data_IF_391121011352
#
_entry.id   IF_391121011352
#
_cell.length_a   1.000
_cell.length_b   1.000
_cell.length_c   1.000
_cell.angle_alpha   90.00
_cell.angle_beta   90.00
_cell.angle_gamma   90.00
#
_symmetry.space_group_name_H-M   'P 1'
#
loop_
_entity.id
_entity.type
_entity.pdbx_description
1 polymer ?
#
# COMPACT_ATOMS: atom_id res chain seq x y z
N UNK A 1 15.82 -3.51 -46.29
CA UNK A 1 14.62 -3.06 -47.47
C UNK A 1 15.10 -1.67 -47.31
N UNK A 2 14.66 -0.71 -48.67
CA UNK A 2 14.75 0.59 -48.26
C UNK A 2 13.39 0.99 -48.11
N UNK A 3 13.40 1.87 -46.84
CA UNK A 3 11.76 2.40 -46.11
C UNK A 3 11.57 3.65 -46.86
N UNK A 4 12.47 4.29 -48.04
CA UNK A 4 12.22 5.48 -49.01
C UNK A 4 10.38 5.63 -49.19
N UNK A 5 9.89 4.79 -49.07
CA UNK A 5 8.25 5.18 -49.62
C UNK A 5 7.50 5.63 -48.43
N UNK A 6 7.76 5.20 -47.13
CA UNK A 6 6.97 5.74 -45.77
C UNK A 6 8.29 7.08 -45.10
N UNK A 7 9.29 6.94 -45.27
CA UNK A 7 10.23 8.12 -44.55
C UNK A 7 10.10 9.36 -45.51
N UNK A 8 9.65 9.60 -46.52
CA UNK A 8 9.83 10.72 -47.78
C UNK A 8 8.49 11.56 -47.67
N UNK A 9 7.30 10.66 -47.39
CA UNK A 9 5.68 10.90 -47.05
C UNK A 9 6.05 11.71 -45.85
N UNK A 10 6.67 11.19 -44.57
CA UNK A 10 6.73 11.66 -43.24
C UNK A 10 7.32 12.94 -43.37
N UNK A 11 8.55 12.63 -43.68
CA UNK A 11 9.51 13.75 -43.85
C UNK A 11 9.12 15.08 -44.99
N UNK A 12 7.79 14.47 -45.43
CA UNK A 12 7.52 16.21 -46.08
C UNK A 12 6.10 16.56 -45.36
N UNK A 13 5.82 15.81 -44.71
CA UNK A 13 4.41 16.36 -43.92
C UNK A 13 5.32 16.74 -42.62
N UNK A 14 6.73 16.34 -42.32
CA UNK A 14 6.55 17.42 -41.02
C UNK A 14 7.71 18.38 -41.60
N UNK A 15 8.04 18.65 -42.79
CA UNK A 15 8.51 19.47 -43.13
C UNK A 15 7.37 20.53 -43.68
N UNK A 16 6.45 20.16 -44.01
CA UNK A 16 5.33 21.21 -44.21
C UNK A 16 4.97 21.80 -43.14
N UNK A 17 4.26 20.66 -42.18
CA UNK A 17 3.78 21.14 -40.58
C UNK A 17 5.05 22.30 -39.88
N UNK A 18 6.28 22.14 -39.71
CA UNK A 18 7.16 22.83 -39.41
C UNK A 18 7.58 24.11 -40.26
N UNK A 19 6.82 24.42 -41.39
CA UNK A 19 7.35 25.49 -42.17
C UNK A 19 5.73 26.69 -41.94
N UNK A 20 4.53 25.77 -40.79
CA UNK A 20 3.71 26.14 -41.31
C UNK A 20 3.72 26.97 -39.78
N UNK A 21 4.05 26.24 -38.47
CA UNK A 21 4.22 26.61 -37.50
C UNK A 21 5.37 27.45 -37.41
N UNK A 22 6.43 27.64 -37.83
CA UNK A 22 7.25 28.55 -38.25
C UNK A 22 6.58 30.10 -38.75
N UNK A 23 5.73 29.87 -39.77
CA UNK A 23 4.67 31.78 -40.11
C UNK A 23 3.67 31.31 -39.13
N UNK A 24 3.62 31.50 -38.10
CA UNK A 24 2.44 31.42 -36.56
C UNK A 24 3.11 30.77 -35.60
N UNK A 25 4.38 31.56 -35.62
CA UNK A 25 5.01 31.03 -34.05
C UNK A 25 4.29 31.18 -32.67
N UNK A 26 3.52 32.85 -32.72
CA UNK A 26 2.53 32.83 -31.33
C UNK A 26 1.67 32.24 -31.22
N UNK A 27 0.97 31.86 -32.15
CA UNK A 27 -0.26 30.82 -31.79
C UNK A 27 -0.39 29.39 -31.43
N UNK A 28 0.85 29.27 -31.76
CA UNK A 28 1.33 27.69 -31.21
C UNK A 28 1.76 27.75 -30.37
N UNK A 29 2.19 28.80 -29.26
CA UNK A 29 2.92 28.96 -28.08
C UNK A 29 1.67 28.92 -27.24
N UNK A 30 0.85 30.27 -27.63
CA UNK A 30 -0.41 30.41 -26.88
C UNK A 30 -1.45 29.34 -26.66
N UNK A 31 -2.02 28.67 -27.95
CA UNK A 31 -2.79 27.87 -27.73
C UNK A 31 -2.13 26.77 -27.03
N UNK A 32 -1.39 26.04 -26.92
CA UNK A 32 -0.95 24.72 -25.78
C UNK A 32 -1.12 24.75 -24.29
N UNK A 33 -0.42 26.44 -24.50
CA UNK A 33 -0.15 27.34 -22.98
C UNK A 33 -1.55 27.76 -22.68
N UNK A 34 -2.44 27.80 -23.02
CA UNK A 34 -3.82 28.47 -21.98
C UNK A 34 -4.58 26.84 -21.69
N UNK A 35 -4.35 25.75 -23.16
CA UNK A 35 -4.99 24.61 -22.94
C UNK A 35 -4.36 23.96 -21.43
N UNK A 36 -3.05 24.02 -21.00
CA UNK A 36 -2.07 23.20 -20.46
C UNK A 36 -2.79 24.27 -18.66
N UNK A 37 -2.97 25.26 -19.10
CA UNK A 37 -3.28 26.19 -17.88
C UNK A 37 -5.11 25.57 -17.28
N UNK A 38 -5.54 25.41 -18.40
CA UNK A 38 -7.05 25.00 -18.32
C UNK A 38 -7.10 23.36 -18.09
N UNK A 39 -6.14 22.77 -18.22
CA UNK A 39 -6.58 21.46 -17.66
C UNK A 39 -5.54 21.00 -16.33
N UNK A 40 -4.11 22.23 -15.78
CA UNK A 40 -3.78 22.33 -14.78
C UNK A 40 -4.76 22.88 -13.56
N UNK A 41 -5.95 23.88 -13.82
CA UNK A 41 -6.75 24.35 -13.13
C UNK A 41 -7.94 23.08 -12.46
N UNK A 42 -7.64 21.93 -13.35
CA UNK A 42 -8.31 20.58 -12.64
C UNK A 42 -7.79 19.83 -11.27
N UNK A 43 -6.32 20.48 -10.97
CA UNK A 43 -5.68 20.07 -9.54
C UNK A 43 -7.05 20.58 -8.52
N UNK A 44 -8.00 21.50 -9.00
CA UNK A 44 -8.72 22.26 -8.22
C UNK A 44 -9.57 20.65 -7.41
N UNK A 45 -10.08 19.92 -8.17
CA UNK A 45 -10.77 18.89 -7.93
C UNK A 45 -9.91 17.98 -7.35
N UNK A 46 -9.28 18.15 -5.97
CA UNK A 46 -8.33 17.21 -5.56
C UNK A 46 -9.25 16.39 -4.48
N UNK A 47 -9.68 14.93 -5.06
CA UNK A 47 -10.16 14.07 -3.64
C UNK A 47 -8.81 13.06 -3.81
N UNK A 48 -8.91 13.17 -2.29
CA UNK A 48 -7.39 12.19 -1.85
C UNK A 48 -7.72 11.16 -1.28
N UNK A 49 -7.54 9.67 -1.56
CA UNK A 49 -7.77 8.73 -0.97
C UNK A 49 -6.71 8.37 -0.60
N UNK A 50 -7.19 7.88 0.98
CA UNK A 50 -5.74 7.83 1.84
C UNK A 50 -5.93 6.73 2.39
N UNK A 51 -6.95 5.72 2.04
CA UNK A 51 -7.69 4.67 2.56
C UNK A 51 -6.80 3.37 1.85
N UNK A 52 -5.90 2.84 2.13
CA UNK A 52 -4.89 1.34 1.62
C UNK A 52 -5.54 0.71 0.99
N UNK A 53 -6.30 -0.38 1.71
CA UNK A 53 -7.40 -1.27 1.51
C UNK A 53 -7.99 -1.08 -0.02
N UNK A 54 -8.41 0.34 -0.33
CA UNK A 54 -9.62 0.37 -1.50
C UNK A 54 -8.22 0.40 -2.63
N UNK A 55 -7.07 0.77 -2.71
CA UNK A 55 -6.22 0.44 -3.37
C UNK A 55 -5.14 -1.06 -3.92
N UNK A 56 -5.24 -1.93 -2.42
CA UNK A 56 -5.03 -2.88 -2.71
C UNK A 56 -5.83 -4.32 -2.79
N UNK A 57 -6.82 -3.81 -2.55
CA UNK A 57 -7.79 -4.85 -2.42
C UNK A 57 -9.63 -3.96 -3.47
N UNK A 58 -10.40 -5.00 -4.19
CA UNK A 58 -11.69 -4.23 -5.03
C UNK A 58 -12.37 -4.39 -4.22
N UNK A 59 -13.06 -4.22 -2.82
CA UNK A 59 -13.87 -4.21 -1.52
C UNK A 59 -14.10 -3.15 -0.81
N UNK A 60 -15.14 -2.68 -0.65
CA UNK A 60 -15.11 -2.00 0.49
C UNK A 60 -15.08 -3.03 1.56
N UNK A 61 -14.18 -2.66 2.56
CA UNK A 61 -14.01 -3.36 3.99
C UNK A 61 -15.14 -2.75 5.21
N UNK A 62 -16.29 -2.84 5.24
CA UNK A 62 -16.92 -2.29 6.46
C UNK A 62 -16.30 -2.78 7.81
N UNK A 63 -15.11 -2.17 8.04
CA UNK A 63 -14.99 -2.74 9.46
C UNK A 63 -13.72 -2.04 9.98
N UNK A 64 -12.95 -1.58 10.77
CA UNK A 64 -11.64 -1.39 10.91
C UNK A 64 -11.07 -2.39 12.37
N UNK A 65 -10.08 -2.94 11.37
CA UNK A 65 -9.54 -4.52 12.53
C UNK A 65 -8.30 -3.55 13.92
N UNK A 66 -9.10 -3.96 15.00
CA UNK A 66 -8.00 -3.39 16.09
C UNK A 66 -7.15 -4.32 16.97
N UNK A 67 -5.93 -4.61 16.83
CA UNK A 67 -5.21 -6.08 17.37
C UNK A 67 -4.59 -5.32 18.15
N UNK A 68 -4.41 -5.90 19.54
CA UNK A 68 -3.38 -5.83 20.97
C UNK A 68 -2.56 -7.47 21.10
N UNK A 69 -1.27 -7.26 20.82
CA UNK A 69 -0.35 -8.27 20.94
C UNK A 69 0.44 -7.75 22.37
N UNK A 70 0.17 -8.70 23.51
CA UNK A 70 0.67 -8.85 24.94
C UNK A 70 1.76 -9.57 25.37
N UNK A 71 2.90 -9.34 25.31
CA UNK A 71 3.90 -9.92 25.97
C UNK A 71 4.25 -9.68 27.17
N UNK A 72 4.64 -10.51 28.40
CA UNK A 72 5.51 -10.38 29.37
C UNK A 72 6.48 -9.57 29.41
N UNK A 73 7.24 -8.97 30.30
CA UNK A 73 8.42 -8.12 30.32
C UNK A 73 9.21 -8.92 31.39
N UNK A 74 8.62 -10.22 32.31
CA UNK A 74 9.22 -11.08 33.03
C UNK A 74 8.63 -12.29 33.14
N UNK A 75 9.08 -13.62 32.86
CA UNK A 75 8.76 -14.63 33.27
C UNK A 75 7.73 -15.24 31.82
N UNK A 76 7.89 -16.41 31.53
CA UNK A 76 7.66 -17.61 30.58
C UNK A 76 6.28 -17.33 30.10
N UNK A 77 5.06 -17.06 31.07
CA UNK A 77 4.05 -17.86 30.55
C UNK A 77 2.98 -16.14 30.60
N UNK A 78 2.21 -16.34 29.47
CA UNK A 78 1.18 -14.94 29.74
C UNK A 78 -0.22 -15.94 31.18
N UNK A 79 -0.53 -17.06 31.14
CA UNK A 79 -1.34 -17.34 31.91
C UNK A 79 -0.84 -17.75 33.67
N UNK A 80 -0.14 -17.18 33.75
CA UNK A 80 0.82 -16.75 35.47
C UNK A 80 -0.85 -15.76 35.64
N UNK A 81 -1.01 -15.70 36.90
CA UNK A 81 -2.18 -15.51 37.63
C UNK A 81 -2.06 -13.82 37.38
N UNK A 82 -0.86 -13.31 37.95
CA UNK A 82 -0.49 -11.83 38.25
C UNK A 82 -0.54 -11.19 36.27
N UNK A 83 0.27 -12.07 35.24
CA UNK A 83 0.12 -11.37 34.03
C UNK A 83 -1.43 -11.51 33.66
N UNK A 84 -2.22 -12.81 33.64
CA UNK A 84 -3.35 -12.59 33.63
C UNK A 84 -4.56 -11.95 33.41
N UNK A 85 -4.05 -11.42 34.93
CA UNK A 85 -4.98 -10.11 35.46
C UNK A 85 -4.96 -9.13 34.68
N UNK A 86 -3.92 -8.71 34.37
CA UNK A 86 -3.75 -7.59 33.61
C UNK A 86 -3.85 -7.78 32.17
N UNK A 87 -4.00 -8.28 31.62
CA UNK A 87 -5.17 -8.74 30.24
C UNK A 87 -6.67 -8.79 30.41
N UNK A 88 -7.21 -8.94 31.42
CA UNK A 88 -7.99 -8.64 31.81
C UNK A 88 -8.69 -7.01 32.06
N UNK A 89 -7.88 -6.94 32.67
CA UNK A 89 -7.94 -5.06 33.30
C UNK A 89 -7.36 -4.53 32.08
N UNK A 90 -6.83 -4.72 31.06
CA UNK A 90 -6.66 -3.86 29.69
C UNK A 90 -7.98 -4.31 28.92
N UNK A 91 -8.59 -5.23 28.62
CA UNK A 91 -10.23 -5.61 28.18
C UNK A 91 -11.41 -4.53 28.93
N UNK A 92 -10.86 -4.72 29.70
CA UNK A 92 -12.41 -4.10 31.27
C UNK A 92 -11.86 -2.63 30.27
N UNK A 93 -10.80 -1.95 29.90
CA UNK A 93 -10.16 -0.72 30.14
C UNK A 93 -10.37 -0.01 28.68
N UNK A 94 -10.33 -0.91 27.72
CA UNK A 94 -10.51 -1.02 26.24
C UNK A 94 -12.15 -0.49 26.33
N UNK A 95 -13.00 -1.36 26.55
CA UNK A 95 -14.75 -1.39 26.61
C UNK A 95 -14.91 -0.14 27.44
N UNK A 96 -14.55 0.52 28.49
CA UNK A 96 -14.69 1.64 28.90
C UNK A 96 -14.33 2.58 28.51
N UNK A 97 -13.50 3.12 27.04
CA UNK A 97 -13.38 4.10 26.42
C UNK A 97 -14.56 4.42 25.75
N UNK A 98 -14.87 5.83 26.28
CA UNK A 98 -15.77 6.58 25.49
C UNK A 98 -15.18 7.51 24.56
N UNK A 99 -15.87 7.73 23.29
CA UNK A 99 -15.47 8.54 22.28
C UNK A 99 -16.91 9.31 21.78
N UNK A 100 -17.09 10.75 22.01
CA UNK A 100 -17.87 11.70 22.13
C UNK A 100 -17.95 12.29 20.01
N UNK A 101 -18.56 11.86 19.66
CA UNK A 101 -19.10 12.18 18.18
C UNK A 101 -20.53 12.83 17.73
N UNK A 102 -20.67 13.71 17.41
CA UNK A 102 -21.64 14.52 17.21
C UNK A 102 -22.54 14.91 18.53
N UNK A 103 -22.00 14.98 19.43
CA UNK A 103 -22.65 15.37 21.32
C UNK A 103 -22.95 13.86 21.68
N UNK A 104 -23.06 12.74 21.21
CA UNK A 104 -23.36 11.55 21.45
C UNK A 104 -21.67 10.87 22.05
N UNK A 105 -22.13 10.45 22.85
CA UNK A 105 -20.53 9.34 23.65
C UNK A 105 -21.32 7.95 23.11
N UNK A 106 -20.09 7.38 22.40
CA UNK A 106 -20.15 5.91 21.91
C UNK A 106 -19.16 5.22 22.82
N UNK A 107 -19.28 4.25 23.38
CA UNK A 107 -18.61 3.12 23.57
C UNK A 107 -18.62 2.01 22.68
N UNK A 108 -17.15 1.34 23.38
CA UNK A 108 -17.09 -0.13 22.37
C UNK A 108 -18.30 -1.13 22.09
N UNK A 109 -19.38 -1.51 23.22
CA UNK A 109 -20.22 -2.23 22.88
C UNK A 109 -21.34 -1.65 21.46
N UNK A 110 -21.49 -0.11 20.90
CA UNK A 110 -21.89 0.32 20.07
C UNK A 110 -21.67 0.04 18.51
N UNK A 111 -19.71 -0.13 18.88
CA UNK A 111 -19.03 -0.17 17.60
C UNK A 111 -18.71 -1.28 17.25
N UNK A 112 -18.27 -2.62 18.33
CA UNK A 112 -18.14 -4.11 18.15
C UNK A 112 -18.83 -4.26 16.88
N UNK A 113 -18.30 -5.58 16.27
CA UNK A 113 -19.01 -6.69 15.95
C UNK A 113 -20.03 -7.67 16.58
N UNK A 114 -21.21 -7.71 16.39
CA UNK A 114 -22.40 -8.32 17.03
C UNK A 114 -22.45 -9.65 16.16
N UNK A 115 -22.73 -10.90 17.23
CA UNK A 115 -23.01 -11.92 16.76
C UNK A 115 -24.53 -12.29 18.31
N UNK A 116 -25.92 -12.07 17.23
CA UNK A 116 -26.92 -12.25 17.98
C UNK A 116 -27.13 -11.22 18.83
N UNK A 117 -26.82 -9.88 18.43
CA UNK A 117 -27.10 -8.99 19.45
C UNK A 117 -26.45 -8.75 20.34
N UNK A 118 -24.95 -9.81 20.25
CA UNK A 118 -24.21 -9.00 21.30
C UNK A 118 -22.64 -9.13 21.25
N UNK A 119 -21.75 -8.15 21.47
CA UNK A 119 -20.54 -8.10 20.57
C UNK A 119 -19.80 -9.67 21.16
N UNK A 120 -19.05 -9.86 20.16
CA UNK A 120 -18.45 -11.24 19.91
C UNK A 120 -16.74 -11.15 21.28
N UNK A 121 -16.98 -12.00 21.79
CA UNK A 121 -15.94 -11.95 23.30
C UNK A 121 -14.85 -12.90 22.90
N UNK A 122 -13.34 -12.11 23.12
CA UNK A 122 -12.70 -12.52 22.71
C UNK A 122 -12.39 -13.76 23.74
N UNK A 123 -11.77 -15.03 22.39
CA UNK A 123 -11.75 -16.28 23.25
C UNK A 123 -10.64 -16.75 24.65
N UNK A 124 -10.04 -15.57 24.52
CA UNK A 124 -8.84 -15.63 26.39
C UNK A 124 -9.70 -15.25 26.70
N UNK A 125 -10.53 -14.24 26.89
CA UNK A 125 -11.65 -13.45 28.22
C UNK A 125 -12.49 -14.33 28.44
N UNK A 126 -13.00 -15.32 27.66
CA UNK A 126 -13.89 -16.31 28.13
C UNK A 126 -13.37 -17.18 29.09
N UNK A 127 -12.06 -17.32 29.16
CA UNK A 127 -11.22 -18.16 30.27
C UNK A 127 -11.17 -17.06 31.68
N UNK A 128 -11.29 -16.35 31.85
CA UNK A 128 -11.23 -15.79 33.29
C UNK A 128 -12.14 -16.11 34.03
N UNK A 129 -13.46 -16.76 33.90
CA UNK A 129 -14.18 -17.34 35.01
C UNK A 129 -14.36 -17.76 36.10
N UNK A 130 -12.57 -17.86 36.63
CA UNK A 130 -12.04 -18.34 37.93
C UNK A 130 -11.29 -17.16 38.58
N UNK A 131 -11.35 -16.19 38.12
CA UNK A 131 -10.57 -15.14 39.17
C UNK A 131 -10.89 -13.99 39.64
N UNK A 132 -10.57 -13.90 40.83
CA UNK A 132 -11.08 -12.69 41.78
C UNK A 132 -9.77 -11.80 41.82
N UNK A 133 -10.32 -10.45 41.35
CA UNK A 133 -9.44 -9.41 40.78
C UNK A 133 -9.61 -8.46 42.21
N UNK A 134 -8.19 -8.23 42.63
CA UNK A 134 -7.85 -7.36 43.81
C UNK A 134 -7.38 -6.03 43.01
N UNK A 135 -8.26 -4.67 43.38
CA UNK A 135 -7.96 -3.22 43.22
C UNK A 135 -6.42 -3.21 43.81
N UNK A 136 -5.16 -3.10 43.05
CA UNK A 136 -4.23 -3.02 43.20
C UNK A 136 -3.74 -1.73 42.05
N UNK A 137 -2.52 -1.05 42.27
CA UNK A 137 -2.01 0.00 41.00
C UNK A 137 -1.33 -0.98 40.18
N UNK A 138 -1.40 0.05 39.11
CA UNK A 138 -1.20 -0.11 37.69
C UNK A 138 0.57 0.01 37.97
N UNK A 139 1.49 -1.17 38.13
CA UNK A 139 2.59 -1.30 37.23
C UNK A 139 2.71 -1.96 36.06
N UNK A 140 3.34 -1.59 34.85
CA UNK A 140 3.02 -2.51 33.11
C UNK A 140 4.49 -3.21 33.51
N UNK A 141 3.78 -4.74 33.97
CA UNK A 141 5.33 -5.34 33.39
C UNK A 141 4.65 -6.02 32.37
N UNK A 142 3.86 -5.66 30.88
CA UNK A 142 3.70 -6.16 29.78
C UNK A 142 4.42 -5.35 28.82
N UNK A 143 4.93 -5.47 27.88
CA UNK A 143 5.06 -4.99 26.51
C UNK A 143 4.16 -5.02 25.71
N UNK A 144 3.21 -3.96 25.32
CA UNK A 144 1.86 -3.71 24.75
C UNK A 144 2.03 -3.43 23.31
N UNK A 145 2.09 -4.24 21.93
CA UNK A 145 2.18 -3.47 21.03
C UNK A 145 0.58 -3.40 19.81
N UNK A 146 0.17 -2.35 19.99
CA UNK A 146 -1.17 -2.91 19.14
C UNK A 146 -0.77 -1.78 17.76
N UNK A 147 -1.87 -1.61 17.17
CA UNK A 147 -1.90 -2.33 15.43
C UNK A 147 -3.49 -1.87 15.12
N UNK A 148 -4.12 -0.81 14.59
CA UNK A 148 -4.97 -0.36 13.99
C UNK A 148 -5.22 -0.44 12.00
N UNK A 149 -6.12 -0.81 11.99
CA UNK A 149 -6.39 -0.07 9.95
C UNK A 149 -5.66 1.05 9.46
N UNK A 150 -6.62 1.84 10.73
CA UNK A 150 -6.45 3.34 10.19
C UNK A 150 -5.01 4.14 11.04
N UNK A 151 -4.09 3.33 11.64
CA UNK A 151 -2.38 3.66 12.43
C UNK A 151 -2.27 3.39 10.80
N UNK A 152 -2.29 2.21 10.41
CA UNK A 152 -1.75 2.02 8.83
C UNK A 152 -1.08 3.27 8.06
N UNK A 153 -2.35 3.78 7.80
CA UNK A 153 -2.87 4.69 7.13
C UNK A 153 -2.46 5.75 7.19
N UNK A 154 -2.46 6.21 8.47
CA UNK A 154 -1.93 7.49 9.03
C UNK A 154 -0.36 7.12 8.59
N UNK A 155 0.09 6.33 9.24
CA UNK A 155 1.84 5.99 9.35
C UNK A 155 2.27 5.75 7.36
N UNK A 156 1.81 5.90 6.39
CA UNK A 156 1.60 5.68 5.44
C UNK A 156 1.58 6.82 4.97
N UNK A 157 0.22 7.83 5.49
CA UNK A 157 0.27 9.48 5.22
C UNK A 157 1.62 10.32 5.48
N UNK A 158 2.17 9.72 6.58
CA UNK A 158 2.95 10.57 7.41
C UNK A 158 4.66 9.93 6.52
N UNK A 159 4.93 8.98 5.96
CA UNK A 159 5.69 8.72 5.16
C UNK A 159 5.48 9.49 3.89
N UNK A 160 4.78 9.35 2.95
CA UNK A 160 4.35 10.35 1.68
C UNK A 160 4.77 12.07 2.29
N UNK A 161 4.06 12.48 3.36
CA UNK A 161 4.65 13.90 3.88
C UNK A 161 6.02 14.26 4.20
N UNK A 162 6.77 13.45 4.40
CA UNK A 162 8.58 13.46 4.75
C UNK A 162 9.12 12.92 3.29
N UNK A 163 8.26 12.18 2.05
CA UNK A 163 8.93 12.29 0.95
C UNK A 163 8.80 13.74 0.15
N UNK A 164 7.78 14.32 0.36
CA UNK A 164 7.45 15.49 0.02
C UNK A 164 8.22 16.52 -0.41
N UNK A 165 9.13 17.23 0.48
CA UNK A 165 10.27 17.64 0.17
C UNK A 165 11.46 17.42 -0.85
N UNK A 166 11.40 16.39 -0.26
CA UNK A 166 12.59 15.76 -1.48
C UNK A 166 12.20 15.41 -2.92
N UNK A 167 10.91 15.55 -3.66
CA UNK A 167 10.55 15.68 -4.52
C UNK A 167 10.65 16.95 -5.19
N UNK A 168 9.95 17.90 -4.76
CA UNK A 168 10.92 19.39 -4.18
C UNK A 168 12.52 19.96 -5.02
N UNK A 169 13.06 19.25 -3.64
CA UNK A 169 14.53 19.30 -4.10
C UNK A 169 15.38 18.22 -5.05
N UNK A 170 14.54 17.69 -5.93
CA UNK A 170 14.99 16.58 -7.09
C UNK A 170 15.11 17.82 -7.91
N UNK A 171 13.89 18.33 -8.00
CA UNK A 171 13.38 19.18 -9.31
C UNK A 171 14.57 20.05 -8.86
N UNK A 172 14.57 21.02 -8.03
CA UNK A 172 15.67 22.05 -7.73
C UNK A 172 17.09 21.63 -8.40
N UNK A 173 17.38 20.11 -8.45
CA UNK A 173 18.51 20.14 -8.39
C UNK A 173 18.80 19.15 -10.06
N UNK A 174 17.39 18.56 -10.79
CA UNK A 174 16.86 18.73 -12.06
C UNK A 174 17.29 19.85 -13.26
N UNK A 175 16.53 20.93 -12.40
CA UNK A 175 16.78 22.59 -12.66
C UNK A 175 17.93 22.97 -13.16
N UNK A 176 19.11 23.15 -11.97
CA UNK A 176 20.11 23.44 -11.78
C UNK A 176 21.45 22.93 -12.39
N UNK A 177 21.17 21.03 -12.66
CA UNK A 177 21.86 20.65 -13.44
C UNK A 177 21.64 21.19 -15.06
N UNK A 178 20.13 21.21 -15.19
CA UNK A 178 19.84 21.47 -16.94
C UNK A 178 20.46 23.15 -16.97
N UNK A 179 20.49 23.85 -15.94
CA UNK A 179 21.21 25.15 -16.69
C UNK A 179 22.59 24.96 -16.72
N UNK A 180 23.18 24.47 -15.35
CA UNK A 180 24.38 24.01 -15.86
C UNK A 180 25.25 23.99 -16.98
N UNK A 181 24.41 22.78 -17.48
CA UNK A 181 25.05 21.61 -18.87
C UNK A 181 24.36 22.40 -19.96
N UNK A 182 23.76 23.56 -19.99
CA UNK A 182 23.88 24.37 -21.06
C UNK A 182 24.59 25.91 -20.88
N UNK A 183 25.56 26.09 -19.65
CA UNK A 183 26.28 27.05 -20.06
C UNK A 183 27.46 27.14 -20.83
N UNK A 184 27.60 27.60 -21.90
CA UNK A 184 28.89 27.45 -22.84
C UNK A 184 30.12 28.60 -21.72
N UNK A 185 31.58 28.08 -21.82
CA UNK A 185 32.50 29.41 -21.76
C UNK A 185 32.05 30.52 -21.77
N UNK A 186 31.45 31.13 -23.37
CA UNK A 186 31.01 31.93 -23.38
C UNK A 186 29.47 32.29 -23.18
N UNK A 187 29.13 33.25 -22.87
CA UNK A 187 27.95 33.68 -21.96
C UNK A 187 27.01 33.75 -23.05
N UNK A 188 27.81 34.48 -24.25
CA UNK A 188 26.18 35.09 -25.34
C UNK A 188 25.98 33.69 -26.27
N UNK A 189 26.64 32.58 -26.37
CA UNK A 189 26.36 31.40 -27.10
C UNK A 189 26.06 30.52 -26.23
N UNK A 190 25.72 30.90 -24.96
CA UNK A 190 25.10 29.63 -23.74
C UNK A 190 23.55 30.04 -24.08
N UNK A 191 22.56 28.88 -24.24
CA UNK A 191 21.36 28.99 -24.29
C UNK A 191 20.25 28.42 -23.46
N UNK A 192 20.87 29.13 -21.62
CA UNK A 192 19.92 28.54 -20.44
C UNK A 192 18.11 29.04 -20.55
N UNK A 193 17.66 29.56 -21.53
CA UNK A 193 16.70 29.99 -21.45
C UNK A 193 15.98 28.83 -22.67
N UNK A 194 16.36 28.23 -23.32
CA UNK A 194 15.82 27.29 -24.21
C UNK A 194 15.96 26.01 -23.27
N UNK A 195 16.47 25.62 -22.43
CA UNK A 195 17.05 24.80 -21.65
C UNK A 195 15.95 24.59 -20.22
N UNK A 196 15.59 26.04 -19.74
CA UNK A 196 15.25 26.33 -18.89
C UNK A 196 13.07 26.46 -19.06
N UNK A 197 13.05 26.48 -20.42
CA UNK A 197 11.76 26.57 -21.40
C UNK A 197 11.38 25.29 -21.17
N UNK A 198 12.36 23.91 -21.86
CA UNK A 198 12.36 22.75 -21.71
C UNK A 198 11.91 22.04 -20.30
N UNK A 199 12.15 22.64 -19.55
CA UNK A 199 11.87 21.82 -18.05
C UNK A 199 10.67 22.72 -17.37
N UNK A 200 9.87 23.58 -17.80
CA UNK A 200 8.57 24.35 -17.66
C UNK A 200 7.40 23.42 -18.05
N UNK A 201 8.04 23.15 -19.65
CA UNK A 201 7.02 22.48 -20.52
C UNK A 201 7.12 20.89 -19.88
N UNK A 202 8.27 20.26 -19.80
CA UNK A 202 7.73 19.54 -18.73
C UNK A 202 6.73 19.33 -17.84
N UNK A 203 7.21 19.76 -16.88
CA UNK A 203 6.43 20.26 -15.36
C UNK A 203 5.02 20.97 -16.11
N UNK A 204 4.77 21.41 -16.87
CA UNK A 204 3.00 22.03 -17.45
C UNK A 204 2.60 20.57 -17.91
N UNK A 205 3.28 19.54 -18.55
CA UNK A 205 2.39 18.49 -19.08
C UNK A 205 2.16 17.55 -18.39
N UNK A 206 3.49 17.28 -16.84
CA UNK A 206 3.12 16.78 -16.06
C UNK A 206 1.66 16.98 -15.23
N UNK A 207 1.66 18.47 -14.78
CA UNK A 207 0.41 19.06 -14.03
C UNK A 207 -0.61 18.92 -14.75
N UNK A 208 -0.72 18.83 -16.36
CA UNK A 208 -1.73 18.75 -17.64
C UNK A 208 -2.24 17.51 -17.29
N UNK A 209 -1.42 16.33 -17.34
CA UNK A 209 -1.80 15.12 -17.22
C UNK A 209 -2.19 14.63 -15.69
N UNK A 210 -2.40 15.05 -14.55
CA UNK A 210 -2.89 14.88 -13.63
C UNK A 210 -4.13 15.81 -13.22
N UNK A 211 -3.73 17.03 -13.76
CA UNK A 211 -5.16 17.84 -13.84
C UNK A 211 -6.21 17.55 -14.84
N UNK A 212 -6.04 16.54 -15.80
CA UNK A 212 -7.02 15.71 -16.54
C UNK A 212 -7.23 14.85 -16.30
N UNK A 213 -6.56 14.04 -14.95
CA UNK A 213 -7.40 13.15 -13.99
C UNK A 213 -8.16 13.53 -13.12
N UNK A 214 -8.13 14.36 -12.73
CA UNK A 214 -9.03 14.95 -11.41
C UNK A 214 -10.44 15.41 -12.08
N UNK A 215 -10.63 16.14 -13.33
CA UNK A 215 -11.17 16.32 -13.85
C UNK A 215 -12.15 15.49 -14.02
N UNK A 216 -11.31 14.39 -14.59
CA UNK A 216 -12.16 13.08 -15.04
C UNK A 216 -12.84 12.54 -13.45
N UNK A 217 -12.58 12.93 -12.43
CA UNK A 217 -12.65 11.96 -10.42
C UNK A 217 -11.84 11.13 -10.63
N UNK A 218 -11.43 11.11 -11.28
CA UNK A 218 -10.04 9.65 -10.54
C UNK A 218 -9.47 9.79 -9.36
N UNK A 219 -9.94 9.38 -8.20
CA UNK A 219 -9.02 9.82 -6.68
C UNK A 219 -7.50 9.61 -6.88
N UNK A 220 -6.90 10.58 -6.46
CA UNK A 220 -5.28 10.44 -6.23
C UNK A 220 -4.93 9.99 -5.27
N UNK A 221 -3.97 8.94 -5.06
CA UNK A 221 -3.30 8.69 -4.29
C UNK A 221 -1.96 8.93 -4.77
N UNK A 222 -1.29 9.04 -3.09
CA UNK A 222 0.03 9.53 -2.96
C UNK A 222 1.26 8.81 -3.66
N UNK A 223 1.27 7.46 -4.34
CA UNK A 223 2.16 6.42 -4.68
C UNK A 223 1.82 7.01 -6.81
N UNK A 224 0.42 7.61 -6.70
CA UNK A 224 0.89 8.54 -8.82
C UNK A 224 1.75 9.50 -8.09
N UNK A 225 2.15 10.26 -7.28
CA UNK A 225 2.52 11.26 -7.03
C UNK A 225 4.04 10.88 -7.44
N UNK A 226 4.62 9.81 -7.07
CA UNK A 226 6.12 9.71 -7.72
C UNK A 226 6.06 9.32 -8.93
N UNK A 227 5.18 9.27 -9.73
CA UNK A 227 5.11 8.59 -11.29
C UNK A 227 5.28 10.31 -12.22
N UNK A 228 5.43 11.41 -11.41
CA UNK A 228 5.60 12.78 -12.06
C UNK A 228 7.18 12.94 -12.38
N UNK A 229 7.86 12.17 -11.54
CA UNK A 229 9.15 11.85 -11.02
C UNK A 229 9.67 11.34 -12.19
N UNK A 230 9.04 9.80 -12.84
CA UNK A 230 9.92 9.11 -14.02
C UNK A 230 9.73 9.74 -15.21
N UNK A 231 8.19 10.69 -15.32
CA UNK A 231 7.86 11.55 -16.44
C UNK A 231 8.93 12.19 -16.76
N UNK A 232 8.97 13.15 -15.21
CA UNK A 232 10.66 14.41 -16.02
C UNK A 232 11.84 13.66 -16.19
N UNK A 233 12.32 12.24 -15.92
CA UNK A 233 13.78 11.76 -16.00
C UNK A 233 13.86 11.27 -17.59
N UNK A 234 12.55 10.97 -18.07
CA UNK A 234 12.71 10.63 -19.66
C UNK A 234 13.12 11.61 -20.49
N UNK A 235 12.81 12.73 -20.18
CA UNK A 235 12.84 14.00 -20.71
C UNK A 235 14.16 14.30 -21.25
N UNK A 236 15.64 13.70 -20.91
CA UNK A 236 16.85 14.14 -21.20
C UNK A 236 17.68 12.87 -21.51
N UNK A 237 17.41 11.65 -22.17
CA UNK A 237 17.99 10.42 -22.35
C UNK A 237 18.22 10.56 -24.23
N UNK A 238 18.97 10.92 -24.62
CA UNK A 238 19.55 11.01 -25.88
C UNK A 238 21.19 11.67 -25.93
N UNK A 239 21.74 11.09 -25.87
CA UNK A 239 23.17 10.95 -26.23
C UNK A 239 23.74 10.47 -27.02
N UNK A 240 23.84 9.81 -28.40
CA UNK A 240 24.04 9.35 -29.37
C UNK A 240 25.70 8.90 -29.03
N UNK A 241 25.93 8.21 -27.91
CA UNK A 241 27.35 7.46 -27.44
C UNK A 241 27.27 6.10 -28.61
N UNK A 242 28.26 6.70 -29.42
CA UNK A 242 28.49 5.19 -30.35
C UNK A 242 29.85 4.97 -30.27
N UNK A 243 30.22 3.99 -29.34
CA UNK A 243 30.94 3.26 -28.88
C UNK A 243 30.94 1.75 -28.53
N UNK A 244 32.21 1.05 -29.11
CA UNK A 244 31.65 -0.65 -29.22
C UNK A 244 32.21 -0.90 -27.73
N UNK A 245 33.06 -0.02 -27.12
CA UNK A 245 32.53 0.31 -25.32
C UNK A 245 31.56 -0.34 -24.83
N UNK A 246 30.32 0.74 -25.11
CA UNK A 246 29.28 0.87 -24.87
C UNK A 246 28.61 -1.12 -24.60
N UNK A 247 28.75 -1.56 -25.93
CA UNK A 247 28.26 -2.61 -26.11
C UNK A 247 28.69 -3.98 -25.08
N UNK A 248 29.83 -3.98 -24.90
CA UNK A 248 30.38 -4.59 -23.67
C UNK A 248 29.99 -4.77 -22.16
N UNK A 249 29.78 -3.13 -21.96
CA UNK A 249 29.23 -2.86 -20.82
C UNK A 249 27.82 -3.15 -20.90
N UNK A 250 27.16 -3.08 -21.65
CA UNK A 250 25.87 -3.42 -22.04
C UNK A 250 25.41 -5.22 -21.58
N UNK A 251 26.75 -5.49 -22.69
CA UNK A 251 25.94 -6.72 -22.24
C UNK A 251 26.79 -7.51 -20.41
N UNK A 252 27.91 -6.63 -19.92
CA UNK A 252 27.99 -6.87 -18.85
C UNK A 252 26.66 -6.79 -17.96
N UNK A 253 25.88 -5.74 -17.93
CA UNK A 253 24.93 -5.12 -17.34
C UNK A 253 24.15 -6.22 -17.66
N UNK A 254 23.80 -6.91 -18.53
CA UNK A 254 22.33 -7.61 -19.31
C UNK A 254 22.69 -9.28 -18.02
N UNK A 255 23.93 -9.50 -18.18
CA UNK A 255 24.71 -10.38 -17.61
C UNK A 255 23.98 -10.50 -15.95
N UNK A 256 24.38 -9.81 -15.51
CA UNK A 256 24.42 -9.20 -13.79
C UNK A 256 22.61 -8.90 -13.83
N UNK A 257 22.01 -8.25 -14.69
CA UNK A 257 20.59 -8.32 -14.42
C UNK A 257 19.83 -9.76 -14.54
N UNK A 258 20.12 -10.67 -15.85
CA UNK A 258 19.84 -12.02 -15.71
C UNK A 258 19.87 -12.87 -14.24
N UNK A 259 20.56 -12.55 -13.93
CA UNK A 259 21.30 -13.12 -12.28
C UNK A 259 20.71 -12.86 -11.41
N UNK A 260 20.15 -11.38 -11.57
CA UNK A 260 19.73 -10.73 -10.04
C UNK A 260 18.31 -11.28 -10.37
N UNK A 261 17.78 -11.71 -11.53
CA UNK A 261 16.22 -11.52 -11.93
C UNK A 261 16.10 -12.92 -11.53
N UNK A 262 17.26 -13.95 -11.44
CA UNK A 262 17.37 -15.56 -10.52
C UNK A 262 16.42 -15.63 -9.18
N UNK A 263 17.41 -14.57 -8.84
CA UNK A 263 17.68 -14.36 -7.33
C UNK A 263 16.73 -13.11 -6.52
N UNK A 264 15.76 -13.09 -7.34
CA UNK A 264 14.50 -12.11 -6.60
C UNK A 264 13.57 -12.55 -5.85
N UNK A 265 13.57 -12.64 -4.33
CA UNK A 265 12.32 -12.92 -3.64
C UNK A 265 11.43 -12.63 -4.15
N UNK A 266 9.96 -13.29 -3.61
CA UNK A 266 8.47 -13.10 -3.74
C UNK A 266 8.25 -11.97 -2.74
N UNK A 267 7.36 -11.56 -2.60
CA UNK A 267 6.49 -10.68 -1.91
C UNK A 267 6.84 -9.41 -1.43
N UNK A 268 5.69 -8.59 -0.91
CA UNK A 268 5.92 -6.89 -0.60
C UNK A 268 5.41 -7.91 1.16
N UNK A 269 6.67 -7.56 1.79
CA UNK A 269 5.99 -7.00 3.41
C UNK A 269 5.70 -5.75 3.59
N UNK A 270 4.39 -6.53 4.12
CA UNK A 270 3.86 -4.79 5.04
C UNK A 270 4.28 -4.09 5.77
N UNK A 271 5.51 -4.74 6.65
CA UNK A 271 6.50 -3.72 7.51
C UNK A 271 7.15 -2.53 6.37
N UNK A 272 7.84 -3.25 5.21
CA UNK A 272 8.76 -2.27 4.95
C UNK A 272 7.91 -0.98 4.11
N UNK A 273 6.11 -1.02 4.18
CA UNK A 273 5.30 0.39 3.99
C UNK A 273 5.57 1.07 4.99
N UNK A 274 5.91 0.79 6.09
CA UNK A 274 5.50 1.64 7.50
C UNK A 274 6.48 2.42 7.99
N UNK A 275 6.80 3.26 8.36
CA UNK A 275 7.63 4.65 8.98
C UNK A 275 8.53 3.50 10.07
N UNK A 276 9.67 3.37 10.00
CA UNK A 276 10.87 2.25 10.70
C UNK A 276 10.53 2.41 12.28
N UNK A 277 10.36 3.47 12.87
CA UNK A 277 9.99 4.24 14.38
C UNK A 277 8.37 3.68 14.77
N UNK A 278 7.35 3.45 13.82
CA UNK A 278 5.67 3.46 13.97
C UNK A 278 5.73 2.34 14.95
N UNK A 279 4.22 2.82 15.89
CA UNK A 279 3.74 1.76 16.61
C UNK A 279 3.67 0.15 16.10
N UNK A 280 3.31 0.72 14.72
CA UNK A 280 2.19 -0.35 13.31
C UNK A 280 3.29 -1.18 12.97
N UNK A 281 4.87 -0.65 12.98
CA UNK A 281 6.34 -1.31 12.55
C UNK A 281 6.73 -2.01 13.64
N UNK A 282 6.69 -2.10 15.11
CA UNK A 282 7.21 -2.79 16.40
C UNK A 282 5.68 -3.67 16.41
N UNK A 283 4.51 -3.54 16.46
CA UNK A 283 3.52 -4.28 16.55
C UNK A 283 3.60 -5.86 15.40
N UNK A 284 4.01 -5.28 13.92
CA UNK A 284 4.55 -6.18 12.60
C UNK A 284 5.93 -6.99 13.28
N UNK A 285 6.65 -6.65 13.87
CA UNK A 285 8.04 -7.39 14.66
C UNK A 285 7.57 -8.64 15.42
N UNK A 286 6.15 -7.85 16.51
CA UNK A 286 6.01 -9.04 17.61
C UNK A 286 5.12 -9.89 16.86
N UNK A 287 4.10 -9.68 15.96
CA UNK A 287 3.73 -10.43 14.99
C UNK A 287 4.59 -11.75 14.15
N UNK A 288 5.42 -11.00 13.73
CA UNK A 288 6.46 -11.71 12.73
C UNK A 288 7.45 -12.92 13.94
N UNK A 289 8.00 -12.42 15.20
CA UNK A 289 8.63 -12.85 16.00
C UNK A 289 7.87 -13.78 16.96
N UNK A 290 6.53 -13.87 17.74
CA UNK A 290 4.97 -14.48 17.96
C UNK A 290 4.81 -15.07 17.52
N UNK A 291 4.25 -15.12 16.32
CA UNK A 291 2.54 -15.69 15.38
C UNK A 291 2.92 -15.95 13.88
N UNK A 292 4.06 -15.88 13.29
CA UNK A 292 4.42 -16.41 12.20
C UNK A 292 4.09 -17.90 11.81
N UNK A 293 4.24 -18.79 12.60
CA UNK A 293 3.90 -20.02 12.80
C UNK A 293 2.69 -20.59 12.77
N UNK A 294 1.39 -19.23 13.33
CA UNK A 294 -0.15 -19.95 13.48
C UNK A 294 -0.51 -19.17 11.88
N UNK A 295 -0.11 -18.26 11.11
CA UNK A 295 -0.65 -18.00 9.74
C UNK A 295 -1.79 -17.14 10.18
N UNK A 296 -2.38 -16.75 9.02
CA UNK A 296 -3.46 -16.04 9.04
C UNK A 296 -4.33 -16.39 9.54
N UNK A 297 -5.64 -16.47 9.87
CA UNK A 297 -6.86 -16.94 9.90
C UNK A 297 -7.68 -17.26 8.39
N UNK A 298 -7.55 -18.31 8.07
CA UNK A 298 -8.78 -18.38 6.70
C UNK A 298 -10.04 -19.66 7.28
N UNK A 299 -10.94 -17.92 6.66
CA UNK A 299 -12.77 -18.25 6.33
C UNK A 299 -12.85 -19.15 5.34
N UNK A 300 -13.74 -20.15 5.28
CA UNK A 300 -14.04 -21.09 3.98
C UNK A 300 -15.43 -21.75 3.97
N UNK A 301 -16.22 -19.99 2.87
CA UNK A 301 -17.41 -19.95 2.58
C UNK A 301 -17.89 -20.56 1.64
N UNK A 302 -19.05 -21.34 1.73
CA UNK A 302 -19.27 -21.61 0.68
C UNK A 302 -20.93 -21.20 0.55
N UNK A 303 -20.92 -20.85 -0.95
CA UNK A 303 -21.65 -20.24 -1.71
C UNK A 303 -22.94 -20.45 -2.16
N UNK A 304 -22.39 -21.68 -2.19
CA UNK A 304 -24.06 -22.58 -2.86
C UNK A 304 -24.57 -23.20 -1.68
N UNK A 305 -26.38 -23.33 -1.86
CA UNK A 305 -27.03 -23.69 -0.89
C UNK A 305 -26.94 -25.09 -1.13
N UNK A 306 -26.41 -25.70 -0.02
CA UNK A 306 -26.58 -27.41 0.83
C UNK A 306 -27.73 -27.39 1.63
N UNK A 307 -28.09 -28.67 1.40
CA UNK A 307 -29.10 -29.22 2.17
C UNK A 307 -28.45 -30.34 3.36
N UNK A 308 -27.62 -30.18 4.11
CA UNK A 308 -26.72 -30.84 5.31
C UNK A 308 -27.53 -31.58 5.83
N UNK A 309 -29.01 -31.41 5.90
CA UNK A 309 -29.86 -32.56 6.15
C UNK A 309 -29.54 -33.94 5.18
N UNK A 310 -29.03 -33.80 3.95
CA UNK A 310 -28.52 -35.04 3.10
C UNK A 310 -27.22 -35.90 3.51
N UNK A 311 -27.31 -37.20 3.92
CA UNK A 311 -25.76 -37.45 3.79
C UNK A 311 -25.15 -37.09 2.97
N UNK A 312 -25.48 -37.55 1.62
CA UNK A 312 -24.62 -37.34 0.31
C UNK A 312 -24.01 -35.81 0.08
N UNK A 313 -24.76 -34.53 0.76
CA UNK A 313 -24.02 -33.34 1.07
C UNK A 313 -23.39 -32.86 1.55
N UNK A 314 -23.53 -34.00 3.10
CA UNK A 314 -22.50 -33.91 4.46
C UNK A 314 -20.90 -34.32 3.42
N UNK A 315 -21.09 -35.90 2.83
CA UNK A 315 -19.65 -36.44 2.56
C UNK A 315 -19.19 -35.62 1.47
N UNK A 316 -19.62 -34.89 0.74
CA UNK A 316 -19.18 -34.03 -0.53
C UNK A 316 -18.37 -32.67 0.44
N UNK A 317 -18.69 -32.13 1.31
CA UNK A 317 -18.58 -31.21 2.49
C UNK A 317 -17.30 -31.68 2.62
N UNK A 318 -17.58 -33.23 3.65
CA UNK A 318 -16.16 -33.61 4.28
C UNK A 318 -15.06 -33.41 3.48
N UNK A 319 -15.51 -34.24 2.17
CA UNK A 319 -14.09 -34.22 1.10
C UNK A 319 -13.90 -33.12 0.59
N UNK A 320 -14.45 -32.13 0.46
CA UNK A 320 -14.13 -30.71 0.09
C UNK A 320 -12.99 -30.37 1.72
N UNK A 321 -13.40 -30.06 2.59
CA UNK A 321 -12.59 -29.56 3.86
C UNK A 321 -11.53 -30.81 3.63
N UNK A 322 -11.45 -31.90 3.46
CA UNK A 322 -10.22 -32.44 3.94
C UNK A 322 -9.15 -32.78 2.58
N UNK A 323 -9.76 -32.14 1.22
CA UNK A 323 -9.07 -31.91 0.18
C UNK A 323 -8.57 -30.31 0.63
N UNK A 324 -9.43 -29.41 0.80
CA UNK A 324 -8.52 -27.86 1.20
C UNK A 324 -7.53 -28.21 2.59
N UNK A 325 -8.18 -29.20 3.70
CA UNK A 325 -6.64 -29.21 4.59
C UNK A 325 -5.82 -29.59 3.97
N UNK A 326 -5.37 -30.51 2.94
CA UNK A 326 -4.52 -31.10 2.59
C UNK A 326 -3.67 -30.40 1.41
N UNK A 327 -4.37 -29.58 0.62
CA UNK A 327 -3.84 -28.83 -0.25
C UNK A 327 -3.02 -27.93 0.19
N UNK A 328 -1.62 -27.77 -0.58
CA UNK A 328 -0.34 -27.90 -1.04
C UNK A 328 0.08 -26.33 -0.43
N UNK A 329 -1.34 -25.30 -1.07
CA UNK A 329 -1.11 -24.25 -0.35
C UNK A 329 -1.69 -23.17 1.09
N UNK A 330 -1.89 -24.68 1.96
CA UNK A 330 -2.15 -24.44 3.40
C UNK A 330 -1.02 -24.93 3.93
N UNK A 331 0.12 -26.03 3.50
CA UNK A 331 1.51 -26.11 3.86
C UNK A 331 2.28 -24.92 3.59
N UNK A 332 1.95 -24.24 2.83
CA UNK A 332 2.69 -22.87 2.78
C UNK A 332 2.25 -21.90 4.04
N UNK A 333 1.49 -21.91 4.36
CA UNK A 333 1.27 -21.06 5.41
C UNK A 333 1.30 -21.43 7.42
N UNK A 334 0.93 -22.94 7.29
CA UNK A 334 1.18 -23.31 8.61
C UNK A 334 2.19 -24.79 8.40
N UNK A 335 3.20 -24.60 9.59
CA UNK A 335 4.12 -25.44 9.23
C UNK A 335 3.84 -26.98 10.25
N UNK A 336 2.52 -26.92 10.97
CA UNK A 336 2.16 -27.69 12.06
C UNK A 336 1.61 -28.72 10.98
N UNK A 337 1.90 -30.01 11.43
CA UNK A 337 1.13 -31.50 10.85
C UNK A 337 -0.70 -31.30 11.45
N UNK A 338 -1.45 -31.10 10.73
CA UNK A 338 -2.22 -31.36 10.29
C UNK A 338 -3.01 -32.42 11.62
N UNK A 339 -2.98 -32.05 12.91
CA UNK A 339 -3.63 -33.59 14.05
C UNK A 339 -4.58 -33.77 13.06
N UNK A 340 -4.80 -35.25 12.42
CA UNK A 340 -5.76 -36.08 12.22
C UNK A 340 -6.16 -37.01 13.45
N UNK A 341 -6.95 -36.17 14.19
CA UNK A 341 -7.39 -36.53 15.46
C UNK A 341 -8.89 -36.23 15.66
N UNK A 342 -9.63 -37.45 15.12
CA UNK A 342 -10.95 -37.54 14.49
C UNK A 342 -11.61 -36.91 16.05
N UNK A 343 -11.60 -35.71 16.13
CA UNK A 343 -12.56 -34.87 16.79
C UNK A 343 -13.73 -34.16 16.41
N UNK A 344 -14.57 -34.96 16.57
CA UNK A 344 -16.19 -33.80 16.85
C UNK A 344 -16.09 -32.45 16.44
N UNK A 345 -16.36 -31.92 15.27
CA UNK A 345 -17.03 -30.32 15.18
C UNK A 345 -18.53 -30.67 16.26
N UNK A 346 -17.47 -29.68 17.09
CA UNK A 346 -19.03 -29.44 18.42
C UNK A 346 -19.99 -28.68 17.24
N UNK A 347 -21.10 -29.18 16.97
CA UNK A 347 -22.66 -28.76 16.37
C UNK A 347 -22.97 -27.94 17.65
N UNK A 348 -23.00 -26.68 17.97
CA UNK A 348 -23.70 -26.11 19.00
C UNK A 348 -24.89 -26.53 18.32
N UNK A 349 -25.72 -27.05 18.85
CA UNK A 349 -27.27 -27.78 19.05
C UNK A 349 -27.79 -26.81 19.65
N UNK A 350 -28.28 -25.75 19.32
CA UNK A 350 -29.54 -24.71 19.40
C UNK A 350 -30.63 -26.20 20.11
N UNK A 351 -30.58 -26.12 21.55
CA UNK A 351 -31.82 -27.07 22.32
C UNK A 351 -32.69 -25.88 22.89
N UNK A 352 -33.96 -25.95 22.97
CA UNK A 352 -34.85 -25.39 23.63
C UNK A 352 -34.76 -24.14 24.34
#
# INVERSE_FOLDING_TARGET
MKTDCVEKPISQAFAKYGRFVAKHPLLFVIIPLVLAVVLVAGLQFYELEIEMELLFTQEHVEGELARFIATPKSGNNLFADDVFQEVIRLDIATRAITVAVDGQNYTYEDVCARQNGKCLPDPVIMLSRDFNIPPHEIHFPEQLYAFTTHALDLDMSENAKSVQPLFAASFGILLLFSILSCLSDDWVRSKPVLATLGVVSAALAVGSGYGLMMHMRVPFNDVVGSGALLVMGMEKLTQSVKHIGLLVVYIIYLVVAIWGIARIGEGLQMKRLMADDSPASQFMDAEGDHFNVYGPTMQVAVNTELEIWKQSEIDKLNALLDRFGQGDALKHFYSLPIATSGSTWASSSAGN
#
